data_IF_356062278966
#
_entry.id   IF_356062278966
#
_cell.length_a   1.000
_cell.length_b   1.000
_cell.length_c   1.000
_cell.angle_alpha   90.00
_cell.angle_beta   90.00
_cell.angle_gamma   90.00
#
_symmetry.space_group_name_H-M   'P 1'
#
loop_
_entity.id
_entity.type
_entity.pdbx_description
1 polymer ?
#
# COMPACT_ATOMS: atom_id res chain seq x y z
N UNK A 1 29.91 -12.34 32.99
CA UNK A 1 28.01 -11.01 32.92
C UNK A 1 28.22 -10.85 31.54
N UNK A 2 29.09 -10.61 30.40
CA UNK A 2 28.87 -10.14 29.28
C UNK A 2 28.03 -10.98 28.19
N UNK A 3 27.93 -12.45 28.55
CA UNK A 3 27.26 -13.27 27.46
C UNK A 3 26.08 -13.73 27.60
N UNK A 4 25.39 -13.56 29.16
CA UNK A 4 24.36 -13.92 29.23
C UNK A 4 23.28 -12.21 28.69
N UNK A 5 23.92 -11.07 28.45
CA UNK A 5 23.15 -10.22 28.22
C UNK A 5 22.94 -10.29 26.43
N UNK A 6 23.93 -10.72 25.76
CA UNK A 6 23.52 -10.98 24.73
C UNK A 6 22.66 -12.37 24.19
N UNK A 7 22.84 -13.57 25.02
CA UNK A 7 21.86 -14.21 24.99
C UNK A 7 20.38 -13.85 25.12
N UNK A 8 19.84 -13.34 25.82
CA UNK A 8 18.64 -12.23 26.16
C UNK A 8 18.19 -11.02 25.30
N UNK A 9 19.01 -11.08 24.70
CA UNK A 9 18.43 -9.98 23.07
C UNK A 9 18.76 -10.74 22.14
N UNK A 10 19.24 -12.33 21.86
CA UNK A 10 18.96 -12.78 20.52
C UNK A 10 17.74 -13.07 20.89
N UNK A 11 16.66 -14.13 22.38
CA UNK A 11 15.72 -14.32 22.31
C UNK A 11 14.41 -12.83 21.99
N UNK A 12 14.80 -11.60 22.40
CA UNK A 12 14.00 -10.53 21.95
C UNK A 12 13.41 -10.84 20.48
N UNK A 13 14.01 -11.16 19.89
CA UNK A 13 14.70 -11.24 18.22
C UNK A 13 13.65 -12.25 18.03
N UNK A 14 13.07 -13.40 18.54
CA UNK A 14 12.28 -14.37 17.95
C UNK A 14 10.82 -14.35 17.71
N UNK A 15 10.41 -13.35 18.39
CA UNK A 15 8.89 -12.93 18.27
C UNK A 15 8.36 -12.35 16.90
N UNK A 16 8.62 -12.82 16.01
CA UNK A 16 8.25 -12.25 14.80
C UNK A 16 6.84 -12.89 14.92
N UNK A 17 5.67 -11.84 15.36
CA UNK A 17 4.35 -11.96 15.39
C UNK A 17 4.49 -12.37 13.67
N UNK A 18 3.64 -13.92 13.40
CA UNK A 18 3.17 -14.48 12.29
C UNK A 18 1.84 -13.75 11.95
N UNK A 19 2.14 -12.93 11.08
CA UNK A 19 0.36 -12.60 10.89
C UNK A 19 -0.49 -13.96 10.33
N UNK A 20 -1.96 -13.88 11.04
CA UNK A 20 -2.48 -14.97 11.10
C UNK A 20 -3.38 -14.54 9.08
N UNK A 21 -3.94 -13.46 9.65
CA UNK A 21 -4.49 -13.04 7.68
C UNK A 21 -3.73 -12.10 6.98
N UNK A 22 -4.11 -12.11 5.56
CA UNK A 22 -3.69 -10.90 5.38
C UNK A 22 -4.90 -10.36 4.22
N UNK A 23 -5.24 -8.89 4.27
CA UNK A 23 -6.13 -8.71 2.89
C UNK A 23 -5.53 -7.52 2.68
N UNK A 24 -5.19 -8.01 1.08
CA UNK A 24 -4.45 -7.27 -0.07
C UNK A 24 -6.22 -6.48 -0.83
N UNK A 25 -6.21 -5.22 -0.81
CA UNK A 25 -7.35 -4.40 -0.75
C UNK A 25 -5.98 -3.55 -2.47
N UNK A 26 -7.17 -3.80 -3.59
CA UNK A 26 -6.76 -2.62 -4.56
C UNK A 26 -7.75 -1.63 -5.29
N UNK A 27 -7.51 -0.63 -4.96
CA UNK A 27 -8.00 0.43 -6.13
C UNK A 27 -8.05 0.57 -7.25
N UNK A 28 -8.79 0.28 -8.09
CA UNK A 28 -8.26 0.45 -9.73
C UNK A 28 -8.22 1.64 -10.05
N UNK A 29 -7.02 2.46 -10.41
CA UNK A 29 -7.30 3.70 -11.25
C UNK A 29 -7.55 4.98 -9.47
N UNK A 30 -7.28 3.92 -8.67
CA UNK A 30 -7.52 5.32 -7.06
C UNK A 30 -6.17 6.11 -7.44
N UNK A 31 -6.15 7.49 -7.69
CA UNK A 31 -4.60 7.88 -7.41
C UNK A 31 -4.50 8.88 -6.25
N UNK A 32 -3.35 9.58 -5.72
CA UNK A 32 -3.91 9.95 -4.77
C UNK A 32 -3.96 11.79 -4.82
N UNK A 33 -4.72 11.92 -5.65
CA UNK A 33 -5.78 12.99 -6.00
C UNK A 33 -6.87 12.47 -5.47
N UNK A 34 -7.10 11.17 -6.04
CA UNK A 34 -8.85 10.74 -5.88
C UNK A 34 -8.90 10.90 -4.43
N UNK A 35 -7.82 9.99 -3.79
CA UNK A 35 -7.84 9.63 -1.97
C UNK A 35 -8.36 11.06 -1.69
N UNK A 36 -7.17 12.70 -1.61
CA UNK A 36 -7.21 13.33 -1.33
C UNK A 36 -8.37 14.36 -1.11
N UNK A 37 -8.77 14.55 -2.85
CA UNK A 37 -10.08 15.26 -3.18
C UNK A 37 -11.21 13.80 -2.33
N UNK A 38 -11.92 13.27 -2.26
CA UNK A 38 -12.22 12.55 -1.20
C UNK A 38 -12.16 13.32 0.07
N UNK A 39 -11.01 12.79 0.81
CA UNK A 39 -10.39 13.41 2.00
C UNK A 39 -11.18 14.87 1.90
N UNK A 40 -11.05 15.75 1.21
CA UNK A 40 -11.12 17.18 1.51
C UNK A 40 -13.09 16.98 1.38
N UNK A 41 -13.29 16.31 0.75
CA UNK A 41 -14.93 16.26 0.03
C UNK A 41 -16.03 15.78 1.51
N UNK A 42 -15.17 14.99 2.26
CA UNK A 42 -15.87 14.41 3.44
C UNK A 42 -15.91 15.15 4.91
N UNK A 43 -14.73 16.49 4.31
CA UNK A 43 -14.00 17.45 5.84
C UNK A 43 -15.48 18.28 5.22
N UNK A 44 -15.80 18.81 4.33
CA UNK A 44 -16.49 19.95 3.83
C UNK A 44 -18.01 19.39 4.25
N UNK A 45 -18.17 17.97 4.09
CA UNK A 45 -19.88 17.56 4.56
C UNK A 45 -20.38 17.81 6.12
N UNK A 46 -19.04 17.48 6.40
CA UNK A 46 -19.06 18.12 7.94
C UNK A 46 -18.51 19.28 8.62
N UNK A 47 -18.91 20.51 7.42
CA UNK A 47 -18.79 21.82 7.51
C UNK A 47 -16.96 22.41 8.09
N UNK A 48 -16.20 21.10 7.76
CA UNK A 48 -14.35 21.48 8.54
C UNK A 48 -13.78 22.17 7.36
N UNK A 49 -12.73 22.71 7.60
CA UNK A 49 -11.59 23.18 6.38
C UNK A 49 -10.41 22.37 6.88
N UNK A 50 -10.07 21.57 5.37
CA UNK A 50 -9.00 20.62 5.37
C UNK A 50 -9.42 18.90 5.04
N UNK A 51 -8.74 17.67 5.71
CA UNK A 51 -9.38 16.73 4.85
C UNK A 51 -9.50 16.04 6.56
N UNK A 52 -10.13 14.93 5.80
CA UNK A 52 -11.28 13.96 6.83
C UNK A 52 -10.63 12.49 6.45
N UNK A 53 -9.50 11.94 7.07
CA UNK A 53 -8.85 11.05 6.56
C UNK A 53 -9.67 9.59 6.48
N UNK A 54 -9.09 9.41 5.64
CA UNK A 54 -10.02 7.74 5.42
C UNK A 54 -9.43 6.78 6.13
N UNK A 55 -10.14 5.61 6.23
CA UNK A 55 -9.66 4.78 7.72
C UNK A 55 -7.63 4.32 6.86
N UNK A 56 -7.60 3.42 5.53
CA UNK A 56 -6.46 3.23 4.78
C UNK A 56 -5.25 4.72 5.19
N UNK A 57 -5.58 5.61 4.63
CA UNK A 57 -4.67 6.79 4.80
C UNK A 57 -4.07 7.64 6.34
N UNK A 58 -5.01 7.13 7.32
CA UNK A 58 -4.54 6.32 8.63
C UNK A 58 -3.61 5.40 9.26
N UNK A 59 -3.53 4.49 8.36
CA UNK A 59 -2.56 3.49 8.85
C UNK A 59 -1.06 4.02 9.19
N UNK A 60 -0.33 3.59 9.95
CA UNK A 60 0.67 3.54 10.45
C UNK A 60 2.01 3.90 9.37
N UNK A 61 2.01 2.87 8.48
CA UNK A 61 3.25 2.74 7.52
C UNK A 61 2.41 2.99 6.01
N UNK A 62 3.36 3.76 5.19
CA UNK A 62 3.04 4.16 4.22
C UNK A 62 4.05 3.84 2.99
N UNK A 63 3.73 3.60 2.23
CA UNK A 63 4.74 3.51 0.68
C UNK A 63 4.47 3.91 -0.57
N UNK A 64 5.42 4.11 -1.69
CA UNK A 64 4.21 4.65 -2.52
C UNK A 64 5.59 3.81 -3.84
N UNK A 65 4.32 3.38 -4.91
CA UNK A 65 4.75 2.47 -6.06
C UNK A 65 4.59 3.43 -7.44
N UNK A 66 6.00 2.79 -8.49
CA UNK A 66 5.23 3.43 -9.83
C UNK A 66 4.47 2.33 -10.19
N UNK A 67 3.80 2.91 -11.27
CA UNK A 67 3.21 1.68 -12.15
C UNK A 67 2.96 2.09 -13.70
N UNK A 68 3.50 1.69 -13.97
CA UNK A 68 4.42 1.69 -15.49
C UNK A 68 3.81 0.05 -16.49
N UNK A 69 3.46 -0.23 -17.68
CA UNK A 69 3.59 -0.94 -18.16
C UNK A 69 5.00 -1.63 -19.26
N UNK A 70 5.11 -2.34 -19.81
CA UNK A 70 6.56 -2.65 -20.30
C UNK A 70 6.46 -1.78 -21.28
N UNK A 71 5.59 -1.20 -22.01
CA UNK A 71 5.17 -0.71 -23.26
C UNK A 71 4.63 1.42 -22.88
N UNK A 72 4.24 0.92 -21.80
CA UNK A 72 3.97 2.70 -21.51
C UNK A 72 3.56 3.17 -20.25
N UNK A 73 3.72 4.39 -20.35
CA UNK A 73 4.14 4.88 -18.78
C UNK A 73 2.90 5.15 -17.68
N UNK A 74 1.72 5.12 -18.38
CA UNK A 74 0.53 4.77 -17.45
C UNK A 74 -0.03 3.16 -18.17
N UNK A 75 -0.09 2.44 -17.05
CA UNK A 75 -0.57 1.20 -17.27
C UNK A 75 -2.01 0.47 -17.18
N UNK A 76 -2.23 0.32 -17.84
CA UNK A 76 -3.78 -0.06 -17.83
C UNK A 76 -4.04 -1.43 -16.87
N UNK A 77 -5.57 -1.50 -16.28
CA UNK A 77 -5.74 -2.79 -15.80
C UNK A 77 -5.42 -4.18 -16.21
N UNK A 78 -5.12 -4.04 -17.35
CA UNK A 78 -5.10 -5.77 -17.47
C UNK A 78 -3.36 -6.16 -17.35
N UNK A 79 -2.89 -5.35 -17.56
CA UNK A 79 -0.91 -5.04 -17.42
C UNK A 79 -0.89 -4.86 -15.84
N UNK A 80 -1.14 -4.48 -15.26
CA UNK A 80 -1.51 -3.98 -13.51
C UNK A 80 -1.24 -5.28 -13.50
N UNK A 81 -2.75 -5.93 -13.44
CA UNK A 81 -3.15 -7.19 -12.87
C UNK A 81 -1.99 -8.79 -13.19
N UNK A 82 -1.62 -8.11 -14.63
CA UNK A 82 -0.20 -9.73 -14.96
C UNK A 82 0.87 -9.22 -13.76
N UNK A 83 1.15 -8.22 -13.74
CA UNK A 83 2.17 -7.63 -13.08
C UNK A 83 2.09 -8.06 -11.43
N UNK A 84 0.84 -8.17 -10.91
CA UNK A 84 0.28 -8.60 -9.86
C UNK A 84 0.69 -9.90 -9.26
N UNK A 85 0.23 -10.47 -10.04
CA UNK A 85 0.01 -11.77 -10.46
C UNK A 85 1.08 -12.92 -10.48
N UNK A 86 1.87 -12.24 -11.51
CA UNK A 86 3.02 -13.33 -11.67
C UNK A 86 4.80 -12.07 -11.67
N UNK A 87 4.40 -10.87 -10.55
CA UNK A 87 5.69 -10.08 -10.94
C UNK A 87 6.77 -9.76 -11.78
N UNK A 88 5.48 -9.94 -13.17
CA UNK A 88 6.43 -9.18 -14.47
C UNK A 88 5.49 -8.42 -15.32
N UNK A 89 5.90 -7.36 -15.82
CA UNK A 89 5.35 -6.40 -16.51
C UNK A 89 5.18 -6.72 -17.99
N UNK A 90 4.09 -6.34 -18.25
CA UNK A 90 3.76 -6.66 -19.75
C UNK A 90 2.98 -5.53 -20.83
N UNK A 91 2.75 -5.32 -21.52
CA UNK A 91 2.20 -4.42 -22.42
C UNK A 91 0.66 -4.10 -22.24
N UNK A 92 0.12 -2.32 -22.15
CA UNK A 92 -0.87 -2.63 -22.17
C UNK A 92 -2.05 -3.52 -23.15
N UNK A 93 -3.12 -3.75 -22.65
CA UNK A 93 -3.78 -4.73 -23.75
C UNK A 93 -3.69 -5.87 -23.38
N UNK A 94 -2.93 -6.57 -22.77
CA UNK A 94 -2.36 -8.31 -22.32
C UNK A 94 -2.71 -8.45 -21.42
N UNK A 95 -2.86 -9.62 -20.55
CA UNK A 95 -3.57 -10.73 -20.44
C UNK A 95 -3.12 -11.76 -20.49
#
# INVERSE_FOLDING_TARGET
MRCICILLFLFSLAYAQQAKYVFYFIGDGMGVNQVNGTEMYLAEQEGRIGVKPLLFTAFPITGFATTFSASNSVTDSSAAGTALATGKKTYNGAI
#
